data_IF_126569450034
#
_entry.id   IF_126569450034
#
_cell.length_a   1.000
_cell.length_b   1.000
_cell.length_c   1.000
_cell.angle_alpha   90.00
_cell.angle_beta   90.00
_cell.angle_gamma   90.00
#
_symmetry.space_group_name_H-M   'P 1'
#
loop_
_entity.id
_entity.type
_entity.pdbx_description
1 polymer ?
#
# COMPACT_ATOMS: atom_id res chain seq x y z
N UNK A 1 13.23 19.23 -2.97
CA UNK A 1 13.14 18.11 -3.08
C UNK A 1 12.45 17.94 -4.53
N UNK A 2 12.91 16.82 -5.58
CA UNK A 2 12.41 16.61 -6.92
C UNK A 2 11.47 15.52 -6.83
N UNK A 3 11.10 15.50 -7.49
CA UNK A 3 9.36 13.84 -7.29
C UNK A 3 9.91 13.57 -8.57
N UNK A 4 9.87 12.53 -9.33
CA UNK A 4 9.56 11.93 -11.12
C UNK A 4 8.67 11.70 -11.36
N UNK A 5 8.22 12.24 -12.69
CA UNK A 5 7.29 12.32 -12.99
C UNK A 5 6.24 11.14 -12.86
N UNK A 6 6.86 10.38 -13.09
CA UNK A 6 6.15 8.94 -12.80
C UNK A 6 5.78 8.84 -11.19
N UNK A 7 6.30 9.20 -10.22
CA UNK A 7 5.95 9.11 -9.07
C UNK A 7 4.70 9.99 -8.68
N UNK A 8 4.83 10.86 -9.15
CA UNK A 8 3.88 12.09 -9.69
C UNK A 8 2.73 11.39 -10.05
N UNK A 9 2.51 10.70 -11.01
CA UNK A 9 1.38 10.35 -11.72
C UNK A 9 0.99 8.82 -11.05
N UNK A 10 1.35 8.30 -10.32
CA UNK A 10 0.96 6.88 -9.86
C UNK A 10 0.26 7.59 -8.62
N UNK A 11 0.66 8.81 -7.40
CA UNK A 11 0.38 9.51 -6.50
C UNK A 11 -0.89 9.68 -6.58
N UNK A 12 -1.39 10.70 -7.54
CA UNK A 12 -2.54 11.30 -7.97
C UNK A 12 -3.48 10.79 -8.97
N UNK A 13 -3.04 9.34 -9.28
CA UNK A 13 -4.10 8.88 -9.98
C UNK A 13 -3.96 9.47 -11.86
N UNK A 14 -3.50 10.19 -12.47
CA UNK A 14 -3.28 10.78 -13.69
C UNK A 14 -2.68 10.28 -14.49
N UNK A 15 -3.05 10.03 -15.77
CA UNK A 15 -2.49 9.66 -17.05
C UNK A 15 -0.97 10.21 -17.23
N UNK A 16 -0.06 9.56 -17.74
CA UNK A 16 1.01 9.57 -17.75
C UNK A 16 1.14 10.35 -19.32
N UNK A 17 0.69 10.12 -20.14
CA UNK A 17 -0.09 11.48 -21.36
C UNK A 17 0.13 12.54 -21.50
N UNK A 18 -1.30 12.23 -20.49
CA UNK A 18 -1.97 13.81 -20.03
C UNK A 18 -1.11 14.68 -19.23
N UNK A 19 -0.22 14.43 -18.53
CA UNK A 19 0.54 15.21 -17.64
C UNK A 19 2.08 14.98 -18.19
N UNK A 20 2.25 14.53 -19.17
CA UNK A 20 3.67 14.71 -20.29
C UNK A 20 3.16 16.14 -20.97
N UNK A 21 2.06 16.00 -21.80
CA UNK A 21 1.48 16.94 -22.48
C UNK A 21 1.33 18.48 -21.89
N UNK A 22 0.45 17.95 -20.80
CA UNK A 22 0.37 19.51 -19.91
C UNK A 22 1.64 20.42 -19.21
N UNK A 23 2.55 19.30 -19.20
CA UNK A 23 4.26 19.92 -18.68
C UNK A 23 5.12 20.43 -20.03
N UNK A 24 4.59 20.16 -21.12
CA UNK A 24 5.21 20.64 -22.20
C UNK A 24 4.03 21.97 -22.68
N UNK A 25 2.84 21.77 -22.76
CA UNK A 25 2.35 23.11 -22.40
C UNK A 25 2.22 24.47 -21.37
N UNK A 26 2.81 24.12 -20.39
CA UNK A 26 3.00 25.02 -18.81
C UNK A 26 5.00 25.29 -19.28
N UNK A 27 5.69 24.51 -20.28
CA UNK A 27 7.00 24.97 -20.39
C UNK A 27 7.78 24.46 -19.24
N UNK A 28 7.37 23.43 -18.53
CA UNK A 28 8.26 22.83 -17.22
C UNK A 28 8.67 21.79 -18.02
N UNK A 29 10.39 21.74 -17.60
CA UNK A 29 11.37 20.84 -17.59
C UNK A 29 11.17 19.67 -16.69
N UNK A 30 10.97 18.58 -17.38
CA UNK A 30 10.84 17.14 -16.92
C UNK A 30 12.10 16.46 -16.92
N UNK A 31 13.29 17.23 -17.55
CA UNK A 31 14.37 16.31 -17.38
C UNK A 31 15.02 15.98 -16.21
N UNK A 32 15.51 16.54 -15.56
CA UNK A 32 15.77 16.37 -13.95
C UNK A 32 14.82 16.06 -12.92
N UNK A 33 13.20 15.83 -13.39
CA UNK A 33 12.65 15.88 -12.31
C UNK A 33 11.96 16.67 -12.07
N UNK A 34 10.44 17.05 -11.40
CA UNK A 34 9.52 17.98 -10.76
C UNK A 34 10.22 18.57 -9.97
N UNK A 35 10.26 19.85 -9.85
CA UNK A 35 10.61 21.06 -9.07
C UNK A 35 9.75 21.12 -8.33
N UNK A 36 9.82 21.81 -7.20
CA UNK A 36 8.31 21.53 -6.11
C UNK A 36 6.95 22.56 -6.55
N UNK A 37 7.91 23.53 -7.41
CA UNK A 37 6.88 24.57 -7.88
C UNK A 37 5.95 24.08 -9.28
N UNK A 38 6.96 23.41 -9.64
CA UNK A 38 6.05 22.82 -11.03
C UNK A 38 5.14 21.79 -10.02
N UNK A 39 5.72 20.78 -9.43
CA UNK A 39 4.56 20.28 -8.81
C UNK A 39 2.92 20.96 -8.22
N UNK A 40 3.56 22.09 -7.43
CA UNK A 40 2.31 22.57 -6.91
C UNK A 40 1.32 23.44 -8.12
N UNK A 41 1.92 24.06 -9.23
CA UNK A 41 1.16 24.54 -10.81
C UNK A 41 0.50 23.07 -11.35
N UNK A 42 1.10 22.09 -11.21
CA UNK A 42 0.29 20.85 -12.16
C UNK A 42 -0.62 20.57 -10.92
N UNK A 43 -0.24 20.26 -9.64
CA UNK A 43 -1.49 20.05 -8.42
C UNK A 43 -2.76 21.00 -9.13
N UNK A 44 -2.37 22.20 -9.13
CA UNK A 44 -3.44 23.81 -9.63
C UNK A 44 -4.20 23.28 -10.39
N UNK A 45 -3.35 22.90 -11.87
CA UNK A 45 -4.11 23.00 -13.19
C UNK A 45 -4.81 21.84 -12.86
N UNK A 46 -4.47 20.53 -12.60
CA UNK A 46 -5.59 19.08 -12.60
C UNK A 46 -6.42 19.14 -11.07
N UNK A 47 -6.73 20.28 -10.42
CA UNK A 47 -7.31 20.36 -9.26
C UNK A 47 -7.06 19.19 -8.63
N UNK A 48 -5.88 18.55 -7.96
CA UNK A 48 -5.82 17.39 -7.56
C UNK A 48 -5.69 18.02 -5.98
N UNK A 49 -6.48 17.90 -5.61
CA UNK A 49 -6.47 18.33 -3.63
C UNK A 49 -6.11 16.81 -3.08
N UNK A 50 -5.08 16.96 -2.40
CA UNK A 50 -5.25 16.25 -1.13
C UNK A 50 -6.66 15.44 -1.08
N UNK A 51 -7.34 14.81 -1.63
CA UNK A 51 -8.39 14.49 -0.95
C UNK A 51 -9.60 15.20 -0.27
N UNK A 52 -9.94 15.93 -1.36
CA UNK A 52 -11.35 15.94 -0.65
C UNK A 52 -12.90 16.12 -1.85
N UNK A 53 -14.03 15.24 -2.18
CA UNK A 53 -14.84 15.50 -3.32
C UNK A 53 -14.86 16.71 -3.55
N UNK A 54 -15.62 16.41 -4.86
CA UNK A 54 -15.73 17.39 -5.77
C UNK A 54 -17.06 18.40 -5.23
N UNK A 55 -17.58 19.50 -5.69
CA UNK A 55 -18.85 19.94 -5.80
C UNK A 55 -18.69 21.41 -6.64
N UNK A 56 -19.73 20.79 -7.55
CA UNK A 56 -19.51 22.10 -8.72
C UNK A 56 -20.07 23.54 -8.28
N UNK A 57 -19.85 24.66 -9.25
CA UNK A 57 -19.96 25.87 -9.58
C UNK A 57 -20.89 26.47 -9.91
N UNK A 58 -21.59 27.72 -9.33
CA UNK A 58 -22.56 28.41 -9.91
C UNK A 58 -24.17 28.62 -9.87
N UNK A 59 -24.77 29.29 -8.59
CA UNK A 59 -25.34 30.26 -9.04
C UNK A 59 -25.86 31.82 -7.92
N UNK A 60 -25.59 33.00 -8.62
CA UNK A 60 -25.72 34.29 -7.69
C UNK A 60 -27.28 34.64 -7.39
N UNK A 61 -26.91 35.23 -6.01
CA UNK A 61 -28.25 35.66 -5.17
C UNK A 61 -27.88 36.72 -5.93
N UNK A 62 -29.42 37.15 -6.29
CA UNK A 62 -29.86 38.73 -6.55
C UNK A 62 -30.35 39.24 -5.39
N UNK A 63 -29.81 40.01 -4.65
CA UNK A 63 -30.48 41.09 -3.55
C UNK A 63 -31.91 41.45 -3.83
N UNK A 64 -33.13 41.70 -3.91
CA UNK A 64 -34.14 42.95 -4.35
C UNK A 64 -34.39 43.42 -2.90
N UNK A 65 -34.20 44.93 -2.88
CA UNK A 65 -34.17 45.99 -2.26
C UNK A 65 -36.19 46.22 -1.66
N UNK A 66 -36.71 45.99 -1.05
CA UNK A 66 -37.81 46.33 -0.20
C UNK A 66 -38.18 48.19 -0.27
N UNK A 67 -38.87 48.68 -0.77
CA UNK A 67 -39.31 50.35 -0.39
C UNK A 67 -40.60 49.77 -0.26
N UNK A 68 -41.26 50.59 0.89
CA UNK A 68 -42.52 50.57 1.61
C UNK A 68 -43.32 52.53 0.80
N UNK A 69 -44.36 52.46 0.34
CA UNK A 69 -45.40 53.79 0.23
C UNK A 69 -46.43 53.34 -0.28
N UNK A 70 -47.71 53.31 1.16
CA UNK A 70 -48.87 54.12 1.68
C UNK A 70 -49.52 54.75 0.24
N UNK A 71 -50.70 54.70 0.71
CA UNK A 71 -51.95 54.21 0.08
C UNK A 71 -53.04 54.29 -0.86
N UNK A 72 -54.24 53.58 -0.70
CA UNK A 72 -55.64 54.07 -0.99
C UNK A 72 -56.56 53.49 -1.70
N UNK A 73 -57.11 52.44 -1.42
CA UNK A 73 -58.62 52.08 -1.46
C UNK A 73 -58.91 51.73 -2.97
N UNK A 74 -59.82 50.38 -2.92
CA UNK A 74 -60.78 50.17 -2.90
C UNK A 74 -61.10 49.09 -2.64
N UNK A 75 -62.48 48.74 -2.75
CA UNK A 75 -62.97 47.73 -1.57
C UNK A 75 -63.74 46.61 -2.39
N UNK A 76 -62.45 45.15 -3.07
CA UNK A 76 -62.78 44.23 -3.57
C UNK A 76 -63.72 43.51 -2.79
N UNK A 77 -64.62 42.75 -3.46
CA UNK A 77 -65.41 41.51 -2.46
C UNK A 77 -64.10 40.51 -2.28
N UNK A 78 -64.10 40.00 -1.36
CA UNK A 78 -63.19 38.53 -0.94
C UNK A 78 -64.19 37.83 -2.02
N UNK A 79 -63.45 37.81 -3.26
CA UNK A 79 -62.98 36.25 -3.38
C UNK A 79 -62.78 35.07 -2.76
N UNK A 80 -64.12 34.14 -2.36
CA UNK A 80 -63.11 33.52 -1.46
C UNK A 80 -62.20 32.38 -2.26
N UNK A 81 -61.30 32.10 -1.54
CA UNK A 81 -60.18 31.35 -2.54
C UNK A 81 -60.65 30.19 -2.71
N UNK A 82 -60.93 29.43 -4.01
CA UNK A 82 -60.99 28.33 -4.36
C UNK A 82 -59.86 26.74 -4.25
N UNK A 83 -58.96 27.17 -3.68
CA UNK A 83 -57.72 26.25 -2.88
C UNK A 83 -57.49 27.34 -1.69
N UNK A 84 -57.49 26.72 -0.43
CA UNK A 84 -57.21 26.49 0.83
C UNK A 84 -55.66 26.30 0.92
N UNK A 85 -54.83 26.61 0.93
CA UNK A 85 -53.41 26.42 0.96
C UNK A 85 -52.77 26.01 2.39
N UNK A 86 -52.70 24.65 2.84
CA UNK A 86 -52.76 23.86 4.24
C UNK A 86 -51.28 24.78 4.48
N UNK A 87 -50.62 24.91 3.98
CA UNK A 87 -48.88 25.70 4.26
C UNK A 87 -49.18 26.71 5.07
N UNK A 88 -49.73 27.28 4.87
CA UNK A 88 -49.53 28.76 5.52
C UNK A 88 -51.03 28.71 7.38
N UNK A 89 -51.40 27.57 7.67
CA UNK A 89 -51.22 27.34 9.16
C UNK A 89 -50.11 26.45 9.53
N UNK A 90 -49.61 25.45 8.80
CA UNK A 90 -48.33 24.56 9.23
C UNK A 90 -47.30 25.93 9.23
N UNK A 91 -47.45 26.02 10.35
CA UNK A 91 -46.27 27.19 11.34
C UNK A 91 -45.48 26.37 10.85
N UNK A 92 -44.04 27.18 10.59
CA UNK A 92 -42.44 26.44 9.84
C UNK A 92 -41.80 25.60 10.48
N UNK A 93 -42.06 24.82 9.63
CA UNK A 93 -41.93 23.24 10.35
C UNK A 93 -41.15 22.83 9.08
N UNK A 94 -39.86 22.71 8.29
CA UNK A 94 -39.02 22.61 7.27
C UNK A 94 -39.07 21.31 7.26
N UNK A 95 -39.90 20.17 6.79
CA UNK A 95 -39.83 19.15 6.21
C UNK A 95 -38.47 19.20 5.85
N UNK A 96 -37.77 18.39 6.02
CA UNK A 96 -36.04 17.69 5.39
C UNK A 96 -36.90 16.84 4.45
N UNK A 97 -37.65 16.36 3.43
CA UNK A 97 -37.79 15.10 3.13
C UNK A 97 -36.64 14.99 2.25
N UNK A 98 -35.51 13.64 3.67
CA UNK A 98 -35.09 12.75 2.66
C UNK A 98 -35.48 11.87 1.37
N UNK A 99 -35.26 11.99 0.07
CA UNK A 99 -35.87 11.72 -0.94
C UNK A 99 -35.68 10.01 -0.92
N UNK A 100 -36.78 9.47 -1.37
CA UNK A 100 -36.53 7.90 -1.19
C UNK A 100 -35.70 7.48 -1.79
N UNK A 101 -34.96 7.97 -2.84
CA UNK A 101 -33.44 7.60 -3.41
C UNK A 101 -32.56 7.59 -2.63
N UNK A 102 -32.67 8.53 -1.61
CA UNK A 102 -30.99 8.76 -0.99
C UNK A 102 -31.03 7.84 0.19
N UNK A 103 -32.01 7.31 0.29
CA UNK A 103 -32.14 6.49 1.46
C UNK A 103 -32.30 5.12 0.91
N UNK A 104 -32.67 5.12 -0.06
CA UNK A 104 -32.07 3.38 -1.09
C UNK A 104 -30.69 3.66 -1.15
N UNK A 105 -29.84 4.88 -1.87
CA UNK A 105 -28.65 4.75 -2.06
C UNK A 105 -27.70 4.54 -0.56
N UNK A 106 -28.13 4.99 0.54
CA UNK A 106 -27.86 4.47 1.86
C UNK A 106 -27.72 3.65 2.19
N UNK A 107 -28.61 2.70 1.64
CA UNK A 107 -28.73 1.75 2.32
C UNK A 107 -28.21 0.27 1.65
N UNK A 108 -27.76 0.95 -0.19
CA UNK A 108 -27.22 -0.27 -0.59
C UNK A 108 -25.97 0.29 -0.40
N UNK A 109 -25.47 1.39 -0.17
CA UNK A 109 -23.94 1.49 0.41
C UNK A 109 -23.50 0.72 2.01
N UNK A 110 -24.53 0.52 2.57
CA UNK A 110 -24.28 0.05 3.83
C UNK A 110 -24.18 -1.96 3.78
N UNK A 111 -25.11 -1.68 2.55
CA UNK A 111 -24.96 -3.35 2.31
C UNK A 111 -23.78 -3.69 1.67
N UNK A 112 -22.97 -2.94 1.06
CA UNK A 112 -22.19 -3.18 0.31
C UNK A 112 -20.80 -3.03 1.04
N UNK A 113 -20.90 -2.18 2.36
CA UNK A 113 -19.62 -1.86 3.23
C UNK A 113 -19.78 -3.65 3.97
N UNK A 114 -20.72 -4.06 4.30
CA UNK A 114 -20.91 -5.18 4.66
C UNK A 114 -20.64 -6.22 3.81
N UNK A 115 -20.60 -6.35 2.99
CA UNK A 115 -20.16 -7.07 2.14
C UNK A 115 -18.51 -7.18 1.63
N UNK A 116 -18.03 -5.83 1.51
CA UNK A 116 -17.10 -5.45 1.39
C UNK A 116 -16.13 -6.10 2.87
N UNK A 117 -16.54 -5.85 3.98
CA UNK A 117 -16.24 -6.01 5.73
C UNK A 117 -16.20 -8.02 5.15
N UNK A 118 -17.02 -8.26 5.18
CA UNK A 118 -16.69 -9.71 5.04
C UNK A 118 -16.09 -10.28 4.19
N UNK A 119 -15.51 -9.76 3.19
CA UNK A 119 -14.88 -9.85 1.66
C UNK A 119 -12.92 -10.19 2.31
N UNK A 120 -13.25 -8.67 2.60
CA UNK A 120 -11.69 -8.63 3.32
C UNK A 120 -11.24 -9.47 4.78
N UNK A 121 -11.80 -10.25 5.69
CA UNK A 121 -12.15 -10.70 6.30
C UNK A 121 -11.90 -12.23 5.94
N UNK A 122 -12.55 -12.51 5.11
CA UNK A 122 -12.47 -13.96 4.29
C UNK A 122 -10.94 -14.12 3.81
N UNK A 123 -10.19 -12.65 3.09
CA UNK A 123 -9.06 -12.89 2.62
C UNK A 123 -7.93 -12.94 3.35
N UNK A 124 -8.14 -11.74 4.59
CA UNK A 124 -7.18 -11.71 5.96
C UNK A 124 -7.42 -13.24 6.60
N UNK A 125 -8.38 -14.13 6.79
CA UNK A 125 -8.13 -15.99 7.06
C UNK A 125 -7.31 -16.45 6.02
N UNK A 126 -7.59 -16.34 4.93
CA UNK A 126 -7.07 -17.53 3.85
C UNK A 126 -5.48 -16.95 4.44
N UNK A 127 -4.95 -15.79 3.75
CA UNK A 127 -3.71 -15.23 3.80
C UNK A 127 -2.91 -15.91 5.03
N UNK A 128 -3.59 -15.75 6.71
CA UNK A 128 -2.95 -16.14 7.82
C UNK A 128 -2.68 -17.67 7.72
N UNK A 129 -3.80 -18.31 6.88
CA UNK A 129 -3.91 -19.88 6.84
C UNK A 129 -2.53 -20.58 6.42
N UNK A 130 -2.32 -19.28 4.84
CA UNK A 130 -1.36 -19.20 4.17
C UNK A 130 0.31 -19.05 4.99
N UNK A 131 0.18 -18.24 5.73
CA UNK A 131 1.24 -17.90 6.43
C UNK A 131 1.71 -19.06 7.36
N UNK A 132 0.39 -19.76 8.23
CA UNK A 132 0.95 -20.42 9.22
C UNK A 132 1.46 -21.88 8.58
N UNK A 133 0.62 -22.53 7.17
CA UNK A 133 1.70 -23.77 6.29
C UNK A 133 2.95 -22.87 6.54
N UNK A 134 3.23 -22.08 5.58
CA UNK A 134 4.70 -21.46 4.89
C UNK A 134 5.80 -21.59 6.17
N UNK A 135 5.20 -20.92 7.76
CA UNK A 135 5.68 -21.21 8.70
C UNK A 135 6.36 -22.50 9.09
N UNK A 136 5.04 -23.45 8.89
CA UNK A 136 5.48 -25.05 9.47
C UNK A 136 6.42 -25.65 8.37
N UNK A 137 6.49 -25.47 7.11
CA UNK A 137 7.58 -25.32 5.61
C UNK A 137 8.78 -25.02 6.11
N UNK A 138 8.68 -23.64 6.48
CA UNK A 138 10.38 -22.78 7.10
C UNK A 138 10.94 -23.85 8.38
N UNK A 139 10.04 -23.60 9.28
CA UNK A 139 10.50 -24.91 10.69
C UNK A 139 10.86 -26.18 10.15
N UNK A 140 10.21 -26.94 9.46
CA UNK A 140 10.80 -28.40 9.28
C UNK A 140 12.37 -28.38 8.19
N UNK A 141 12.30 -27.18 7.67
CA UNK A 141 13.14 -27.11 6.70
C UNK A 141 14.73 -26.84 7.56
N UNK A 142 14.41 -25.77 8.85
CA UNK A 142 15.15 -25.06 9.02
C UNK A 142 16.61 -26.56 10.01
N UNK A 143 15.28 -27.51 10.39
CA UNK A 143 15.98 -28.68 11.64
C UNK A 143 16.57 -29.31 10.68
N UNK A 144 15.96 -29.75 9.63
CA UNK A 144 16.43 -30.61 8.66
C UNK A 144 18.42 -29.53 8.35
N UNK A 145 18.00 -28.82 7.83
CA UNK A 145 19.94 -27.64 7.76
C UNK A 145 20.11 -28.17 9.18
N UNK A 146 19.71 -27.80 10.18
CA UNK A 146 20.57 -27.91 11.70
C UNK A 146 20.91 -29.39 11.35
N UNK A 147 20.25 -30.58 11.23
CA UNK A 147 20.37 -31.77 11.58
C UNK A 147 21.50 -31.85 10.29
N UNK A 148 21.56 -31.59 9.47
CA UNK A 148 22.70 -31.88 8.37
C UNK A 148 24.31 -31.08 8.94
N UNK A 149 24.43 -29.98 9.08
CA UNK A 149 25.15 -29.25 9.90
C UNK A 149 25.84 -29.94 11.01
N UNK A 150 24.96 -30.28 12.20
CA UNK A 150 25.74 -31.53 13.18
C UNK A 150 25.74 -32.68 12.37
N UNK A 151 25.55 -33.30 11.40
CA UNK A 151 25.91 -34.21 10.78
C UNK A 151 27.37 -34.09 10.10
N UNK A 152 27.78 -33.11 9.34
CA UNK A 152 28.81 -32.39 8.66
C UNK A 152 29.55 -32.45 9.76
N UNK A 153 29.43 -31.22 10.77
CA UNK A 153 30.32 -31.13 11.73
C UNK A 153 30.65 -32.79 12.32
N UNK A 154 30.41 -33.65 12.86
CA UNK A 154 30.78 -35.01 13.46
C UNK A 154 31.43 -35.64 12.20
N UNK A 155 31.40 -35.58 10.95
CA UNK A 155 31.86 -36.11 10.17
C UNK A 155 33.25 -35.50 9.90
N UNK A 156 33.11 -34.50 9.77
CA UNK A 156 34.96 -33.43 8.93
C UNK A 156 35.56 -33.34 10.71
N UNK A 157 35.25 -33.87 11.51
CA UNK A 157 36.00 -33.84 13.34
C UNK A 157 36.23 -35.67 13.12
N UNK A 158 35.53 -36.43 12.70
CA UNK A 158 36.10 -37.84 12.43
C UNK A 158 37.05 -37.98 11.40
N UNK A 159 37.26 -37.52 10.35
CA UNK A 159 38.28 -37.15 9.21
C UNK A 159 39.52 -36.19 10.08
N UNK A 160 39.00 -35.54 10.38
CA UNK A 160 40.66 -34.75 11.09
C UNK A 160 41.08 -35.08 12.08
N UNK A 161 40.23 -36.38 12.99
CA UNK A 161 41.06 -37.28 13.89
C UNK A 161 41.59 -38.54 13.11
N UNK A 162 41.46 -39.11 12.16
CA UNK A 162 41.28 -39.90 11.03
C UNK A 162 42.72 -39.15 10.22
N UNK A 163 42.79 -38.19 9.80
CA UNK A 163 44.03 -37.28 9.37
C UNK A 163 45.27 -37.27 10.28
N UNK A 164 45.10 -36.86 11.72
CA UNK A 164 45.77 -37.01 12.15
C UNK A 164 46.63 -38.10 12.88
N UNK A 165 45.89 -39.33 13.11
CA UNK A 165 46.31 -40.35 13.31
C UNK A 165 47.36 -40.68 11.89
N UNK A 166 46.93 -41.01 10.93
CA UNK A 166 47.69 -41.40 9.58
C UNK A 166 49.15 -40.07 9.92
N UNK A 167 48.74 -39.17 9.60
CA UNK A 167 49.88 -38.00 9.77
C UNK A 167 50.99 -38.95 11.16
N UNK A 168 50.72 -39.17 12.10
CA UNK A 168 51.52 -39.77 13.44
C UNK A 168 51.93 -41.28 12.97
N UNK A 169 51.66 -42.01 12.40
CA UNK A 169 51.63 -42.70 11.57
C UNK A 169 52.97 -43.12 10.85
N UNK A 170 52.89 -42.21 9.66
CA UNK A 170 53.85 -41.88 8.44
C UNK A 170 54.38 -41.18 9.43
N UNK A 171 54.79 -40.35 10.38
CA UNK A 171 55.84 -39.55 10.96
C UNK A 171 57.10 -40.48 11.43
N UNK A 172 55.98 -41.16 12.10
CA UNK A 172 56.57 -42.32 13.16
C UNK A 172 57.44 -43.60 12.27
N UNK A 173 56.36 -43.92 11.31
CA UNK A 173 57.44 -45.04 10.22
C UNK A 173 58.59 -44.25 9.58
N UNK A 174 58.35 -42.99 9.06
CA UNK A 174 59.60 -42.58 8.90
C UNK A 174 60.50 -41.87 9.39
N UNK A 175 60.19 -41.65 11.06
CA UNK A 175 61.33 -41.76 11.81
C UNK A 175 62.03 -43.28 11.97
N UNK A 176 61.45 -43.87 12.17
CA UNK A 176 61.71 -45.37 11.80
C UNK A 176 62.93 -46.01 10.89
N UNK A 177 62.33 -45.90 9.56
CA UNK A 177 63.21 -45.23 8.44
C UNK A 177 64.46 -44.51 8.63
N UNK A 178 64.96 -43.61 9.27
CA UNK A 178 65.58 -42.84 9.91
C UNK A 178 66.73 -43.01 10.38
N UNK A 179 66.36 -43.93 11.36
CA UNK A 179 66.62 -44.59 12.63
C UNK A 179 67.55 -45.90 12.50
N UNK A 180 67.02 -46.75 11.37
CA UNK A 180 67.50 -47.50 10.87
C UNK A 180 69.15 -46.81 10.62
N UNK A 181 70.39 -47.46 11.24
CA UNK A 181 71.21 -47.31 10.50
C UNK A 181 71.48 -48.50 9.73
N UNK A 182 72.26 -48.09 8.44
CA UNK A 182 72.69 -48.95 7.44
C UNK A 182 73.62 -50.44 8.14
N UNK A 183 73.66 -50.68 9.28
CA UNK A 183 74.08 -52.14 9.62
C UNK A 183 73.81 -52.99 9.23
N UNK A 184 74.17 -53.21 7.97
CA UNK A 184 73.95 -54.43 7.16
C UNK A 184 74.86 -54.68 6.09
N UNK A 185 76.24 -54.57 5.88
CA UNK A 185 77.13 -54.94 4.83
C UNK A 185 78.65 -54.65 4.86
N UNK A 186 78.83 -55.13 6.17
CA UNK A 186 80.23 -55.03 6.36
C UNK A 186 80.67 -56.29 7.94
N UNK A 187 80.81 -57.64 6.78
CA UNK A 187 81.51 -58.84 7.18
C UNK A 187 81.84 -60.12 6.77
N UNK A 188 83.15 -60.24 6.40
CA UNK A 188 83.66 -61.36 6.19
C UNK A 188 83.95 -62.32 4.94
N UNK A 189 85.70 -62.01 4.84
CA UNK A 189 85.86 -63.53 4.08
C UNK A 189 85.97 -62.72 2.80
N UNK A 190 87.89 -63.28 2.66
CA UNK A 190 88.29 -63.90 3.05
C UNK A 190 90.01 -63.94 2.26
#
# INVERSE_FOLDING_TARGET
MTISLHKFCTQNNLSKSTVHRRCQELNIDTSNGLDQDAVTRLLNEFSVQPEQTQESEAAEISTLTISTGNHRGALDLPSLPTDINLSDVRGNAPLASFEAEDIERFLDACDGFVAATDADYQNQLEVTRKKEAAALKVKAKAEEVKTASLRYQLRSEALSIHNRNLDTELQTAMEELRGKPTQAAGGAGG
#
